data_IF_417449017656
#
_entry.id   IF_417449017656
#
_cell.length_a   1.000
_cell.length_b   1.000
_cell.length_c   1.000
_cell.angle_alpha   90.00
_cell.angle_beta   90.00
_cell.angle_gamma   90.00
#
_symmetry.space_group_name_H-M   'P 1'
#
loop_
_entity.id
_entity.type
_entity.pdbx_description
1 polymer ?
#
# COMPACT_ATOMS: atom_id res chain seq x y z
N UNK A 1 11.34 -5.89 21.40
CA UNK A 1 12.48 -5.02 20.72
C UNK A 1 13.15 -5.90 19.34
N UNK A 2 12.40 -6.02 18.45
CA UNK A 2 12.04 -4.92 17.51
C UNK A 2 11.32 -5.05 16.51
N UNK A 3 9.79 -4.45 16.85
CA UNK A 3 8.68 -4.58 15.52
C UNK A 3 9.13 -4.95 14.35
N UNK A 4 9.21 -5.71 13.48
CA UNK A 4 7.63 -5.54 12.59
C UNK A 4 7.09 -4.02 11.57
N UNK A 5 8.02 -2.94 11.26
CA UNK A 5 8.30 -2.75 10.20
C UNK A 5 8.88 -3.35 8.97
N UNK A 6 9.45 -4.84 9.12
CA UNK A 6 10.79 -5.40 8.24
C UNK A 6 10.43 -5.91 7.03
N UNK A 7 9.29 -6.01 7.01
CA UNK A 7 8.38 -7.34 5.99
C UNK A 7 7.89 -6.31 4.45
N UNK A 8 8.25 -5.30 4.82
CA UNK A 8 8.18 -4.35 3.47
C UNK A 8 9.16 -3.25 3.32
N UNK A 9 9.62 -3.30 4.48
CA UNK A 9 11.27 -2.02 4.29
C UNK A 9 12.20 -2.59 3.85
N UNK A 10 12.59 -3.79 3.54
CA UNK A 10 13.87 -4.25 3.44
C UNK A 10 13.83 -4.13 1.57
N UNK A 11 12.96 -4.62 0.66
CA UNK A 11 12.94 -4.66 -0.56
C UNK A 11 13.28 -3.65 -1.41
N UNK A 12 14.40 -2.71 -1.49
CA UNK A 12 14.62 -1.98 -2.79
C UNK A 12 14.43 -0.59 -2.48
N UNK A 13 15.70 0.18 -2.47
CA UNK A 13 15.57 1.89 -3.00
C UNK A 13 15.31 1.81 -4.75
N UNK A 14 14.77 1.09 -5.54
CA UNK A 14 14.67 1.12 -6.95
C UNK A 14 13.13 0.70 -7.43
N UNK A 15 12.88 1.22 -6.64
CA UNK A 15 10.89 1.38 -7.39
C UNK A 15 10.20 2.54 -7.56
N UNK A 16 11.46 3.07 -8.13
CA UNK A 16 10.58 4.44 -9.34
C UNK A 16 9.19 3.52 -9.68
N UNK A 17 8.78 2.74 -10.47
CA UNK A 17 8.09 2.41 -10.84
C UNK A 17 6.77 2.89 -10.45
N UNK A 18 6.09 1.90 -9.04
CA UNK A 18 5.12 2.73 -8.21
C UNK A 18 4.50 4.15 -8.25
N UNK A 19 5.98 5.19 -8.11
CA UNK A 19 5.86 6.14 -8.08
C UNK A 19 5.01 6.57 -9.32
N UNK A 20 5.63 6.62 -10.38
CA UNK A 20 5.03 6.83 -12.07
C UNK A 20 3.55 6.06 -12.09
N UNK A 21 3.54 4.79 -11.89
CA UNK A 21 2.04 4.05 -11.81
C UNK A 21 1.35 4.78 -11.06
N UNK A 22 1.31 5.33 -9.86
CA UNK A 22 0.36 6.13 -9.24
C UNK A 22 0.02 8.01 -9.68
N UNK A 23 0.89 8.21 -10.28
CA UNK A 23 0.70 10.05 -10.85
C UNK A 23 0.25 9.30 -12.44
N UNK A 24 0.40 8.37 -13.40
CA UNK A 24 0.15 7.91 -14.45
C UNK A 24 -1.23 7.91 -14.26
N UNK A 25 -2.08 6.63 -13.63
CA UNK A 25 -2.86 6.02 -13.52
C UNK A 25 -4.04 7.02 -12.33
N UNK A 26 -3.70 7.61 -11.33
CA UNK A 26 -4.51 8.04 -10.46
C UNK A 26 -4.66 9.13 -10.56
N UNK A 27 -3.39 9.90 -10.82
CA UNK A 27 -2.65 11.40 -10.81
C UNK A 27 -2.92 11.87 -9.18
N UNK A 28 -3.09 13.32 -9.16
CA UNK A 28 -2.86 13.52 -7.75
C UNK A 28 -3.72 13.38 -7.03
N UNK A 29 -3.95 12.41 -5.47
CA UNK A 29 -4.27 11.90 -4.67
C UNK A 29 -4.36 13.12 -3.83
N UNK A 30 -6.13 13.45 -3.47
CA UNK A 30 -6.62 14.68 -2.73
C UNK A 30 -7.77 14.35 -1.44
N UNK A 31 -7.59 12.78 -1.89
CA UNK A 31 -8.82 12.16 -0.48
C UNK A 31 -7.87 10.89 -0.10
N UNK A 32 -8.02 10.04 1.24
CA UNK A 32 -7.65 8.50 1.48
C UNK A 32 -8.54 8.43 2.59
N UNK A 33 -9.57 7.29 2.24
CA UNK A 33 -10.01 6.93 3.27
C UNK A 33 -9.80 5.82 4.24
N UNK A 34 -9.03 5.22 5.23
CA UNK A 34 -8.79 4.55 6.05
C UNK A 34 -9.29 4.02 7.33
N UNK A 35 -9.34 2.57 7.31
CA UNK A 35 -9.91 2.21 8.61
C UNK A 35 -9.47 2.28 9.76
N UNK A 36 -10.56 2.31 11.06
CA UNK A 36 -10.15 2.58 12.40
C UNK A 36 -9.37 1.51 12.65
N UNK A 37 -8.07 2.02 13.81
CA UNK A 37 -7.09 1.35 14.45
C UNK A 37 -7.95 0.08 15.03
N UNK A 38 -6.93 -0.94 15.44
CA UNK A 38 -7.73 -2.19 16.25
C UNK A 38 -8.53 -3.02 15.46
N UNK A 39 -8.82 -2.66 13.95
CA UNK A 39 -9.79 -3.47 12.94
C UNK A 39 -9.06 -4.63 12.59
N UNK A 40 -9.71 -4.96 11.71
CA UNK A 40 -9.13 -6.60 11.35
C UNK A 40 -9.17 -6.16 9.48
N UNK A 41 -8.68 -7.18 8.84
CA UNK A 41 -8.35 -7.11 7.34
C UNK A 41 -8.70 -8.34 6.52
N UNK A 42 -8.64 -8.53 5.59
CA UNK A 42 -8.96 -9.95 4.76
C UNK A 42 -8.10 -9.65 3.87
N UNK A 43 -7.44 -10.79 3.43
CA UNK A 43 -6.29 -11.17 1.81
C UNK A 43 -7.14 -11.13 0.85
N UNK A 44 -7.42 -9.85 -0.49
CA UNK A 44 -8.15 -9.98 -1.32
C UNK A 44 -9.08 -8.57 -0.69
N UNK A 45 -10.00 -8.49 0.21
CA UNK A 45 -10.33 -7.52 0.42
C UNK A 45 -10.32 -5.89 0.72
N UNK A 46 -11.06 -5.47 0.09
CA UNK A 46 -10.93 -3.81 0.54
C UNK A 46 -11.02 -3.42 2.05
N UNK A 47 -10.21 -2.59 2.32
CA UNK A 47 -9.98 -2.02 3.51
C UNK A 47 -10.09 -0.46 3.85
N UNK A 48 -10.14 0.33 2.34
CA UNK A 48 -9.95 2.09 2.44
C UNK A 48 -9.96 1.89 0.87
N UNK A 49 -10.22 3.36 0.95
CA UNK A 49 -10.11 3.64 -0.63
C UNK A 49 -9.04 4.72 -0.70
N UNK A 50 -8.29 5.20 -2.14
CA UNK A 50 -7.93 6.32 -2.39
C UNK A 50 -8.96 6.64 -3.24
N UNK A 51 -8.89 8.88 -3.54
CA UNK A 51 -9.60 9.16 -4.27
C UNK A 51 -8.57 10.51 -5.19
N UNK A 52 -8.30 11.19 -6.39
CA UNK A 52 -7.70 11.53 -6.77
C UNK A 52 -8.61 12.14 -7.79
N UNK A 53 -8.24 13.59 -8.63
CA UNK A 53 -8.76 14.47 -9.42
C UNK A 53 -9.29 13.67 -10.29
N UNK A 54 -8.68 12.31 -11.12
CA UNK A 54 -9.59 11.60 -12.06
C UNK A 54 -10.09 9.93 -11.88
N UNK A 55 -10.02 9.58 -10.36
CA UNK A 55 -10.49 8.71 -10.02
C UNK A 55 -10.45 8.34 -8.53
N UNK A 56 -11.36 7.33 -8.58
CA UNK A 56 -11.58 6.51 -7.25
C UNK A 56 -11.65 5.33 -6.86
N UNK A 57 -10.23 4.93 -6.40
CA UNK A 57 -10.01 3.13 -6.20
C UNK A 57 -10.01 2.83 -4.99
N UNK A 58 -10.65 1.57 -4.76
CA UNK A 58 -10.50 0.29 -3.96
C UNK A 58 -9.05 -0.05 -3.15
N UNK A 59 -8.77 -0.48 -1.88
CA UNK A 59 -7.32 -0.64 -1.91
C UNK A 59 -7.42 -1.88 -0.70
N UNK A 60 -6.98 -2.78 -1.59
CA UNK A 60 -7.72 -4.41 -1.30
C UNK A 60 -6.38 -5.20 -0.40
N UNK A 61 -6.19 -5.83 0.84
CA UNK A 61 -5.26 -5.95 1.60
C UNK A 61 -4.89 -6.79 1.08
N UNK A 62 -3.61 -7.25 0.74
CA UNK A 62 -2.18 -8.16 0.41
C UNK A 62 -2.21 -9.31 1.32
N UNK A 63 -2.94 -9.29 2.31
CA UNK A 63 -2.73 -10.13 3.73
C UNK A 63 -4.07 -10.25 4.44
N UNK A 64 -4.23 -11.46 5.14
CA UNK A 64 -5.30 -11.27 6.79
C UNK A 64 -4.39 -10.90 7.59
N UNK A 65 -5.15 -10.15 8.83
CA UNK A 65 -4.37 -10.04 9.72
C UNK A 65 -5.24 -8.61 10.70
N UNK A 66 -4.44 -8.39 11.93
CA UNK A 66 -5.20 -7.27 12.70
C UNK A 66 -4.20 -6.19 12.22
N UNK A 67 -4.80 -4.84 12.55
CA UNK A 67 -4.36 -3.27 11.88
C UNK A 67 -3.77 -3.12 13.36
N UNK A 68 -2.09 -2.68 13.53
CA UNK A 68 -1.52 -2.75 14.53
C UNK A 68 -1.40 -1.08 14.83
N UNK A 69 -1.34 -0.18 13.19
CA UNK A 69 -1.43 0.97 12.79
C UNK A 69 -1.88 1.51 11.85
N UNK A 70 -2.53 2.63 12.08
CA UNK A 70 -3.08 3.46 10.81
C UNK A 70 -2.65 4.95 10.82
N UNK A 71 -2.39 5.25 9.60
CA UNK A 71 -1.40 6.84 9.04
C UNK A 71 -2.37 7.61 9.02
N UNK A 72 -3.11 8.39 10.39
CA UNK A 72 -3.89 9.37 10.37
C UNK A 72 -3.29 10.48 9.60
N UNK A 73 -2.15 10.79 9.42
CA UNK A 73 -1.06 11.92 8.54
C UNK A 73 -1.44 12.28 7.67
N UNK A 74 -2.62 11.06 6.43
CA UNK A 74 -2.80 11.01 5.34
C UNK A 74 -3.80 11.53 5.08
N UNK A 75 -5.30 11.50 6.00
CA UNK A 75 -5.84 12.74 5.94
C UNK A 75 -5.98 13.80 6.19
N UNK A 76 -4.73 14.42 6.51
CA UNK A 76 -4.23 15.85 6.36
C UNK A 76 -3.46 15.91 5.08
N UNK A 77 -2.49 15.33 4.63
CA UNK A 77 -1.49 15.47 3.91
C UNK A 77 -1.38 14.07 2.81
N UNK A 78 -3.20 13.62 2.11
CA UNK A 78 -2.99 12.64 0.93
C UNK A 78 -1.87 12.89 -0.23
N UNK A 79 -1.34 13.94 -0.25
CA UNK A 79 -0.16 14.04 -1.60
C UNK A 79 0.86 12.99 -1.24
N UNK A 80 1.15 12.97 0.09
CA UNK A 80 2.37 11.64 0.58
C UNK A 80 2.20 10.41 -0.19
N UNK A 81 0.65 10.03 -0.54
CA UNK A 81 1.11 9.11 -1.13
C UNK A 81 1.78 8.96 -2.62
N UNK A 82 1.38 10.22 -3.10
CA UNK A 82 1.94 10.38 -4.63
C UNK A 82 3.89 10.59 -4.23
N UNK A 83 4.27 11.25 -3.71
CA UNK A 83 5.67 11.92 -2.92
C UNK A 83 6.08 11.12 -2.35
N UNK A 84 5.90 10.40 -1.64
CA UNK A 84 6.82 9.52 -0.65
C UNK A 84 5.39 7.87 -0.17
N UNK A 85 5.35 7.22 -1.06
CA UNK A 85 4.54 5.65 -1.61
C UNK A 85 4.98 5.12 -0.30
N UNK A 86 6.24 4.64 -0.16
CA UNK A 86 7.04 3.96 0.63
C UNK A 86 7.44 4.11 2.36
N UNK A 87 7.88 5.57 2.23
CA UNK A 87 7.96 6.21 3.76
C UNK A 87 7.48 6.59 4.43
N UNK A 88 6.56 8.13 4.18
CA UNK A 88 5.26 9.06 4.33
C UNK A 88 4.34 8.61 4.43
N UNK A 89 4.07 8.10 3.18
CA UNK A 89 2.72 7.57 2.35
C UNK A 89 2.34 5.97 2.91
N UNK A 90 3.04 5.32 3.52
CA UNK A 90 1.93 4.13 3.68
C UNK A 90 1.03 4.04 4.71
N UNK A 91 -0.13 3.62 4.48
CA UNK A 91 -1.55 3.11 5.10
C UNK A 91 -1.81 2.88 6.33
N UNK A 92 -1.52 1.55 6.26
CA UNK A 92 -1.44 0.43 7.71
C UNK A 92 -0.64 0.03 7.91
N UNK A 93 -0.41 -0.55 9.50
CA UNK A 93 0.55 -1.92 9.49
C UNK A 93 -0.35 -3.24 10.35
N UNK A 94 -0.03 -4.07 9.74
CA UNK A 94 -0.92 -5.70 9.58
C UNK A 94 -0.05 -6.27 10.15
N UNK A 95 -0.53 -6.79 11.45
CA UNK A 95 -0.11 -8.28 11.88
C UNK A 95 -0.62 -9.45 11.17
N UNK A 96 0.30 -10.08 10.62
CA UNK A 96 -0.20 -11.12 9.42
C UNK A 96 -0.99 -12.06 10.71
N UNK A 97 -2.73 -12.45 10.41
CA UNK A 97 -2.92 -13.80 11.00
C UNK A 97 -2.56 -15.43 10.26
N UNK A 98 -2.01 -15.21 9.16
CA UNK A 98 -1.48 -16.26 8.57
C UNK A 98 -0.24 -16.13 7.31
N UNK A 99 1.08 -16.57 7.85
CA UNK A 99 2.44 -15.92 7.59
C UNK A 99 2.05 -16.37 6.10
N UNK A 100 1.82 -17.73 5.62
CA UNK A 100 2.32 -18.41 4.23
C UNK A 100 1.22 -17.33 2.99
N UNK A 101 0.36 -16.59 3.56
CA UNK A 101 0.13 -15.36 2.42
C UNK A 101 0.70 -14.58 1.97
N UNK A 102 1.76 -14.04 2.75
CA UNK A 102 3.82 -13.42 2.62
C UNK A 102 4.23 -14.31 1.32
N UNK A 103 3.81 -15.43 1.12
CA UNK A 103 4.81 -16.22 0.65
C UNK A 103 4.00 -16.19 -0.70
N UNK A 104 2.98 -15.81 -1.20
CA UNK A 104 2.14 -15.81 -2.16
C UNK A 104 2.31 -14.43 -3.09
N UNK A 105 2.95 -13.41 -2.26
CA UNK A 105 2.88 -12.13 -2.47
C UNK A 105 4.56 -12.54 -4.10
N UNK A 106 4.05 -11.73 -4.78
CA UNK A 106 5.40 -11.50 -5.84
C UNK A 106 7.03 -10.56 -5.22
N UNK A 107 7.62 -11.38 -5.28
CA UNK A 107 8.89 -10.59 -5.11
C UNK A 107 9.26 -9.29 -6.24
N UNK A 108 9.99 -7.95 -5.77
CA UNK A 108 9.97 -7.18 -6.47
C UNK A 108 10.20 -7.31 -7.65
N UNK A 109 11.25 -8.12 -8.02
CA UNK A 109 11.74 -8.80 -9.57
C UNK A 109 10.22 -9.07 -10.71
N UNK A 110 9.68 -10.17 -9.84
CA UNK A 110 8.43 -10.40 -10.34
C UNK A 110 7.76 -9.54 -10.56
N UNK A 111 7.76 -8.39 -9.59
CA UNK A 111 6.40 -6.85 -9.76
C UNK A 111 6.64 -6.24 -11.13
N UNK A 112 8.20 -5.84 -10.70
CA UNK A 112 8.81 -4.94 -11.91
C UNK A 112 8.53 -5.37 -13.09
N UNK A 113 8.74 -6.90 -13.77
CA UNK A 113 8.44 -7.47 -14.49
C UNK A 113 6.60 -7.71 -15.23
N UNK A 114 6.13 -7.77 -14.28
CA UNK A 114 4.80 -7.98 -14.30
C UNK A 114 3.95 -6.40 -15.14
N UNK A 115 4.58 -5.46 -14.70
CA UNK A 115 4.28 -3.66 -14.41
C UNK A 115 4.91 -3.92 -15.98
N UNK A 116 5.91 -3.74 -16.19
CA UNK A 116 6.73 -4.04 -17.70
C UNK A 116 5.83 -4.35 -18.99
N UNK A 117 5.13 -5.90 -18.11
CA UNK A 117 4.48 -6.84 -19.42
C UNK A 117 3.51 -5.93 -19.29
N UNK A 118 2.29 -5.32 -18.46
CA UNK A 118 1.20 -4.31 -18.25
C UNK A 118 1.11 -3.16 -19.51
N UNK A 119 2.56 -2.38 -19.00
CA UNK A 119 2.57 -0.92 -19.89
C UNK A 119 2.81 -1.47 -21.30
N UNK A 120 2.39 -2.70 -21.98
CA UNK A 120 2.89 -3.01 -23.38
C UNK A 120 1.37 -3.34 -24.11
#
# INVERSE_FOLDING_TARGET
>A
MTLLPFVLSLLLPKLEPWRLMVEDHLGEVVFVDLPEPDGSVSQGKSFGAVESVKATSDINSPISGEIVEVNTQLSETPGLINKSPYEEGWMIKVKPSNPSEIESLLGPKEYTKLCEEEDH
#
